data_IF_551426087182
#
_entry.id   IF_551426087182
#
_cell.length_a   1.000
_cell.length_b   1.000
_cell.length_c   1.000
_cell.angle_alpha   90.00
_cell.angle_beta   90.00
_cell.angle_gamma   90.00
#
_symmetry.space_group_name_H-M   'P 1'
#
loop_
_entity.id
_entity.type
_entity.pdbx_description
1 polymer ?
#
# COMPACT_ATOMS: atom_id res chain seq x y z
N UNK A 1 -5.48 -7.55 8.96
CA UNK A 1 -6.62 -6.01 9.07
C UNK A 1 -7.77 -7.49 8.35
N UNK A 2 -9.11 -6.38 8.28
CA UNK A 2 -10.57 -7.09 8.48
C UNK A 2 -10.84 -7.29 7.15
N UNK A 3 -10.79 -8.72 6.01
CA UNK A 3 -11.32 -8.77 5.43
C UNK A 3 -12.55 -7.91 4.63
N UNK A 4 -13.60 -7.66 4.91
CA UNK A 4 -14.26 -6.77 5.17
C UNK A 4 -14.14 -5.51 4.28
N UNK A 5 -12.82 -4.82 5.15
CA UNK A 5 -12.28 -3.44 5.13
C UNK A 5 -11.25 -3.46 3.43
N UNK A 6 -10.74 -4.75 3.59
CA UNK A 6 -10.05 -5.15 2.06
C UNK A 6 -10.98 -4.83 1.13
N UNK A 7 -11.79 -5.44 0.87
CA UNK A 7 -12.71 -6.19 -0.20
C UNK A 7 -13.08 -4.40 -0.12
N UNK A 8 -13.71 -3.08 0.36
CA UNK A 8 -13.62 -1.60 0.21
C UNK A 8 -12.41 -1.36 -0.95
N UNK A 9 -11.19 -1.93 -0.96
CA UNK A 9 -9.80 -1.59 -1.28
C UNK A 9 -10.20 -1.66 -3.08
N UNK A 10 -10.37 -0.71 -3.95
CA UNK A 10 -10.35 -1.08 -5.24
C UNK A 10 -9.08 -2.46 -5.87
N UNK A 11 -7.46 -2.61 -5.34
CA UNK A 11 -6.75 -3.34 -5.57
C UNK A 11 -7.53 -4.82 -5.06
N UNK A 12 -8.18 -5.08 -4.39
CA UNK A 12 -8.43 -6.34 -3.95
C UNK A 12 -10.16 -6.50 -3.86
N UNK A 13 -10.83 -5.40 -4.46
CA UNK A 13 -12.35 -5.98 -4.99
C UNK A 13 -12.60 -6.96 -5.78
N UNK A 14 -11.60 -7.57 -6.42
CA UNK A 14 -12.13 -8.74 -7.42
C UNK A 14 -11.28 -9.92 -6.70
N UNK A 15 -10.77 -10.09 -5.64
CA UNK A 15 -10.39 -11.25 -5.01
C UNK A 15 -11.99 -12.00 -4.45
N UNK A 16 -11.74 -13.08 -4.83
CA UNK A 16 -13.53 -13.93 -3.82
C UNK A 16 -12.54 -13.89 -2.01
N UNK A 17 -14.21 -13.80 -1.70
CA UNK A 17 -14.07 -14.01 -0.45
C UNK A 17 -13.08 -14.90 0.56
N UNK A 18 -13.06 -15.92 -0.35
CA UNK A 18 -12.18 -17.10 0.37
C UNK A 18 -10.47 -16.70 0.16
N UNK A 19 -10.08 -15.66 -1.20
CA UNK A 19 -8.34 -14.94 -0.80
C UNK A 19 -8.49 -14.07 -0.24
N UNK A 20 -9.69 -13.32 -0.16
CA UNK A 20 -9.83 -12.39 0.92
C UNK A 20 -9.39 -12.32 2.76
N UNK A 21 -9.77 -13.56 2.85
CA UNK A 21 -9.89 -13.97 4.10
C UNK A 21 -8.40 -14.80 4.49
N UNK A 22 -7.61 -15.38 3.11
CA UNK A 22 -6.10 -15.61 3.50
C UNK A 22 -5.20 -14.52 3.26
N UNK A 23 -5.79 -13.19 2.49
CA UNK A 23 -4.69 -12.08 2.65
C UNK A 23 -5.39 -11.19 4.23
N UNK A 24 -5.77 -10.95 4.86
CA UNK A 24 -6.42 -10.46 5.80
C UNK A 24 -5.60 -10.64 7.13
N UNK A 25 -4.77 -11.85 7.37
CA UNK A 25 -4.08 -12.12 8.56
C UNK A 25 -2.68 -11.62 8.06
N UNK A 26 -2.43 -11.22 7.06
CA UNK A 26 -0.90 -11.01 6.57
C UNK A 26 -0.69 -9.48 6.30
N UNK A 27 -1.92 -8.81 6.19
CA UNK A 27 -2.15 -7.28 5.51
C UNK A 27 -1.44 -6.72 6.85
N UNK A 28 -1.26 -5.60 7.44
CA UNK A 28 -1.10 -5.18 8.38
C UNK A 28 -1.37 -3.55 8.12
N UNK A 29 -1.84 -2.87 8.86
CA UNK A 29 -2.05 -1.23 8.68
C UNK A 29 -1.05 -0.69 9.78
N UNK A 30 -0.92 0.88 8.90
CA UNK A 30 -0.11 0.95 9.33
C UNK A 30 -0.20 3.34 9.27
N UNK A 31 0.09 3.83 10.38
CA UNK A 31 -0.57 5.36 9.95
C UNK A 31 0.84 6.00 10.46
N UNK A 32 1.04 6.65 9.56
CA UNK A 32 1.94 7.75 9.74
C UNK A 32 1.70 8.97 9.35
N UNK A 33 2.36 9.69 10.31
CA UNK A 33 2.40 11.44 9.53
C UNK A 33 2.41 12.16 8.45
N UNK A 34 2.18 13.58 8.34
CA UNK A 34 2.37 14.05 7.02
C UNK A 34 4.61 14.22 7.45
N UNK A 35 4.57 14.20 6.50
CA UNK A 35 6.24 14.49 6.18
C UNK A 35 6.96 13.27 6.71
N UNK A 36 6.11 12.09 6.71
CA UNK A 36 7.04 10.46 7.15
C UNK A 36 7.37 10.43 5.73
N UNK A 37 8.73 9.37 5.87
CA UNK A 37 8.80 8.43 4.58
C UNK A 37 8.75 7.25 4.70
N UNK A 38 7.75 6.86 3.22
CA UNK A 38 7.46 5.41 3.49
C UNK A 38 8.21 4.88 2.61
N UNK A 39 9.20 4.40 3.11
CA UNK A 39 10.18 3.48 2.62
C UNK A 39 9.52 2.15 2.82
N UNK A 40 9.71 1.69 2.21
CA UNK A 40 9.79 -0.09 2.12
C UNK A 40 11.55 -0.28 1.48
N UNK A 41 11.70 -1.57 1.70
CA UNK A 41 13.08 -2.44 1.27
C UNK A 41 12.59 -3.40 0.24
N UNK A 42 11.38 -3.08 -0.69
CA UNK A 42 11.04 -4.34 -1.69
C UNK A 42 10.85 -5.54 -1.58
N UNK A 43 10.66 -5.96 -0.31
CA UNK A 43 9.71 -6.75 0.13
C UNK A 43 8.37 -6.91 0.74
N UNK A 44 7.82 -5.47 0.71
CA UNK A 44 6.18 -5.19 0.86
C UNK A 44 5.58 -4.15 -0.42
N UNK A 45 4.38 -4.92 -0.60
CA UNK A 45 3.53 -4.01 -1.67
C UNK A 45 2.90 -3.12 -0.14
N UNK A 46 3.21 -1.40 -0.98
CA UNK A 46 2.73 -0.97 -0.07
C UNK A 46 0.95 -0.17 -0.66
N UNK A 47 0.29 0.05 0.15
CA UNK A 47 -0.99 0.34 -0.59
C UNK A 47 -1.52 1.85 0.11
N UNK A 48 -1.89 2.61 -0.54
CA UNK A 48 -2.77 4.20 0.32
C UNK A 48 -4.03 3.69 0.79
N UNK A 49 -4.60 3.69 2.44
CA UNK A 49 -5.93 3.45 2.06
C UNK A 49 -6.59 5.28 2.18
N UNK A 50 -5.85 5.86 2.95
CA UNK A 50 -6.27 7.12 2.99
C UNK A 50 -5.02 8.18 3.24
N UNK A 51 -5.27 9.33 2.65
CA UNK A 51 -4.22 10.07 2.39
C UNK A 51 -3.35 10.60 1.15
N UNK A 52 -2.45 11.29 0.95
CA UNK A 52 -1.80 11.07 -0.38
C UNK A 52 -0.03 11.11 0.19
N UNK A 53 0.51 11.08 -1.17
CA UNK A 53 2.26 11.06 -0.76
C UNK A 53 2.37 11.80 -2.69
N UNK A 54 4.18 11.92 -2.30
CA UNK A 54 4.96 12.25 -3.38
C UNK A 54 5.98 11.21 -3.61
N UNK A 55 6.24 10.95 -4.67
CA UNK A 55 7.08 10.23 -4.96
C UNK A 55 8.46 10.98 -5.73
N UNK A 56 9.70 11.08 -5.25
CA UNK A 56 11.18 11.43 -5.44
C UNK A 56 11.96 10.79 -5.84
N UNK A 57 12.57 10.91 -6.72
CA UNK A 57 13.76 10.07 -7.21
C UNK A 57 14.96 11.44 -7.73
N UNK A 58 15.92 11.02 -7.03
CA UNK A 58 17.25 12.31 -7.47
C UNK A 58 16.74 13.45 -7.46
N UNK A 59 15.57 13.63 -6.19
CA UNK A 59 16.00 15.34 -6.14
C UNK A 59 14.65 15.57 -7.27
N UNK A 60 13.81 14.52 -8.03
CA UNK A 60 12.62 15.20 -8.86
C UNK A 60 11.58 14.98 -8.54
N UNK A 61 10.63 15.69 -8.08
CA UNK A 61 9.06 14.36 -8.12
C UNK A 61 8.69 14.21 -9.41
N UNK A 62 8.16 12.74 -9.15
CA UNK A 62 7.82 11.79 -10.64
C UNK A 62 6.12 12.16 -10.44
N UNK A 63 5.80 11.55 -9.24
CA UNK A 63 4.43 11.67 -8.99
C UNK A 63 3.98 11.96 -8.06
N UNK A 64 2.31 12.10 -7.79
CA UNK A 64 1.43 12.70 -6.76
C UNK A 64 0.61 11.17 -6.25
N UNK A 65 0.55 10.30 -5.32
CA UNK A 65 -0.25 8.79 -5.09
C UNK A 65 -1.20 9.51 -4.28
N UNK A 66 -2.47 8.90 -4.01
CA UNK A 66 -3.74 9.26 -2.84
C UNK A 66 -4.25 7.79 -3.13
N UNK A 67 -5.43 7.95 -2.19
CA UNK A 67 -6.01 6.48 -1.89
C UNK A 67 -6.32 5.61 -2.87
N UNK A 68 -5.98 4.44 -2.86
CA UNK A 68 -6.18 3.19 -3.85
C UNK A 68 -4.99 3.48 -4.69
N UNK A 69 -4.00 4.29 -4.35
CA UNK A 69 -2.24 3.75 -5.36
C UNK A 69 -1.74 2.89 -4.46
N UNK A 70 -0.42 2.38 -4.68
CA UNK A 70 -0.01 1.58 -4.35
C UNK A 70 1.84 1.24 -4.46
N UNK A 71 2.49 1.22 -4.09
CA UNK A 71 4.16 1.04 -4.50
C UNK A 71 4.42 -0.08 -3.77
N UNK A 72 5.57 -0.54 -4.64
CA UNK A 72 6.71 -2.15 -4.18
C UNK A 72 8.04 -1.38 -3.57
N UNK A 73 9.13 -1.28 -4.52
CA UNK A 73 10.24 -0.73 -4.61
C UNK A 73 10.69 0.73 -5.20
N UNK A 74 11.98 1.60 -5.26
CA UNK A 74 11.93 2.31 -6.10
C UNK A 74 12.39 3.24 -5.02
N UNK A 75 11.67 4.90 -5.90
CA UNK A 75 12.00 5.82 -5.36
C UNK A 75 11.49 6.39 -4.22
N UNK A 76 11.74 7.06 -3.47
CA UNK A 76 11.65 7.72 -2.18
C UNK A 76 10.34 8.44 -2.33
N UNK A 77 9.46 7.96 -1.25
CA UNK A 77 8.17 7.88 -1.14
C UNK A 77 8.21 9.09 0.10
N UNK A 78 6.89 10.18 0.15
CA UNK A 78 7.09 11.29 1.23
C UNK A 78 5.54 11.20 1.44
N UNK A 79 4.91 11.45 2.93
CA UNK A 79 3.44 11.70 3.00
C UNK A 79 3.24 12.98 2.74
N UNK A 80 2.34 13.73 2.06
CA UNK A 80 1.67 14.94 2.05
C UNK A 80 1.06 15.18 2.86
N UNK A 81 0.12 14.58 3.53
CA UNK A 81 -1.13 14.58 4.78
C UNK A 81 -0.71 13.59 5.57
N UNK A 82 -1.43 12.38 6.29
CA UNK A 82 -1.71 11.52 7.61
C UNK A 82 -1.86 11.02 7.04
N UNK A 83 -1.56 9.89 6.47
CA UNK A 83 -1.80 8.51 5.36
C UNK A 83 -1.96 7.09 6.48
N UNK A 84 -2.79 6.51 6.08
CA UNK A 84 -3.57 5.02 5.94
C UNK A 84 -2.51 3.88 5.43
N UNK A 85 -2.03 3.43 5.42
CA UNK A 85 -0.93 2.27 5.05
C UNK A 85 -1.58 0.77 4.85
N UNK A 86 -1.81 -0.12 3.94
CA UNK A 86 -1.53 -1.44 3.69
C UNK A 86 -0.55 -2.04 3.61
N UNK A 87 0.04 -2.40 4.28
CA UNK A 87 1.29 -3.56 4.21
C UNK A 87 1.00 -4.98 4.02
N UNK A 88 1.69 -5.42 2.99
CA UNK A 88 1.83 -6.94 2.39
C UNK A 88 2.60 -7.31 1.94
N UNK A 89 3.45 -8.53 2.03
CA UNK A 89 4.38 -9.27 1.72
C UNK A 89 4.30 -9.15 0.35
N UNK A 90 5.45 -9.18 -0.50
CA UNK A 90 5.22 -9.37 -1.65
C UNK A 90 5.45 -10.39 -2.28
N UNK A 91 6.07 -11.59 -1.71
CA UNK A 91 5.47 -13.32 -2.25
C UNK A 91 4.11 -13.31 -2.15
N UNK A 92 3.76 -12.84 -1.14
CA UNK A 92 1.39 -12.85 -0.67
C UNK A 92 0.79 -12.05 -2.11
N UNK A 93 1.32 -11.19 -2.12
CA UNK A 93 0.99 -10.06 -3.45
C UNK A 93 1.02 -11.35 -4.75
N UNK A 94 2.30 -11.81 -4.74
CA UNK A 94 2.31 -12.32 -6.12
C UNK A 94 1.36 -13.63 -6.18
N UNK A 95 1.47 -14.27 -4.99
CA UNK A 95 0.60 -15.54 -4.86
C UNK A 95 -1.07 -15.13 -5.09
N UNK A 96 -1.14 -14.14 -5.17
CA UNK A 96 -2.82 -13.69 -5.45
C UNK A 96 -2.76 -12.34 -6.80
N UNK A 97 -2.03 -12.57 -7.44
CA UNK A 97 -1.50 -11.94 -8.29
C UNK A 97 -1.98 -10.29 -8.36
N UNK A 98 -1.48 -9.73 -7.69
CA UNK A 98 -1.62 -8.31 -7.08
C UNK A 98 -0.68 -7.42 -7.76
N UNK A 99 0.58 -7.61 -7.71
CA UNK A 99 2.01 -7.22 -7.81
C UNK A 99 2.65 -8.20 -9.70
#
# INVERSE_FOLDING_TARGET
MDATRLKAIPLFARLSDEELRRVAPLAAERELPAGAMLANGGEELLLIDEGTAEVWCDERHLADLGAGDYFTTGPTVVATSPVRLVALDIEAARTLALA
#
